data_IF_839208361019
#
_entry.id   IF_839208361019
#
_cell.length_a   1.000
_cell.length_b   1.000
_cell.length_c   1.000
_cell.angle_alpha   90.00
_cell.angle_beta   90.00
_cell.angle_gamma   90.00
#
_symmetry.space_group_name_H-M   'P 1'
#
loop_
_entity.id
_entity.type
_entity.pdbx_description
1 polymer ?
#
# COMPACT_ATOMS: atom_id res chain seq x y z
N UNK A 1 12.36 -8.24 47.46
CA UNK A 1 11.53 -6.72 47.26
C UNK A 1 12.61 -6.32 45.38
N UNK A 2 13.35 -6.55 45.50
CA UNK A 2 14.28 -6.24 44.29
C UNK A 2 14.18 -6.78 42.91
N UNK A 3 13.80 -7.66 42.92
CA UNK A 3 13.18 -8.19 41.57
C UNK A 3 11.65 -7.96 40.83
N UNK A 4 10.93 -7.49 42.00
CA UNK A 4 9.14 -6.78 42.12
C UNK A 4 9.80 -5.45 41.30
N UNK A 5 11.01 -4.57 41.63
CA UNK A 5 10.86 -3.34 41.12
C UNK A 5 11.42 -3.56 39.60
N UNK A 6 12.49 -4.81 39.40
CA UNK A 6 12.85 -4.72 37.78
C UNK A 6 12.02 -4.96 37.51
N UNK A 7 10.35 -5.86 37.54
CA UNK A 7 9.71 -6.16 37.00
C UNK A 7 8.86 -5.01 36.54
N UNK A 8 8.45 -4.20 37.37
CA UNK A 8 7.61 -2.75 37.18
C UNK A 8 8.47 -1.93 36.33
N UNK A 9 9.82 -1.73 36.52
CA UNK A 9 10.71 -1.16 35.42
C UNK A 9 10.45 -1.27 34.24
N UNK A 10 10.97 -2.83 34.15
CA UNK A 10 10.76 -3.47 32.51
C UNK A 10 9.33 -2.78 32.18
N UNK A 11 8.46 -3.67 32.92
CA UNK A 11 6.77 -3.12 32.25
C UNK A 11 6.85 -1.54 32.06
N UNK A 12 7.16 -0.88 32.94
CA UNK A 12 6.98 0.52 32.53
C UNK A 12 8.12 1.25 31.57
N UNK A 13 9.00 0.70 31.39
CA UNK A 13 10.01 0.98 29.97
C UNK A 13 9.63 0.11 28.80
N UNK A 14 8.72 -0.75 28.72
CA UNK A 14 8.10 -1.35 27.61
C UNK A 14 7.08 -0.46 26.88
N UNK A 15 5.75 0.34 28.26
CA UNK A 15 4.96 1.07 27.87
C UNK A 15 5.63 1.92 27.65
N UNK A 16 6.51 2.88 28.30
CA UNK A 16 7.23 4.24 27.85
C UNK A 16 7.92 3.54 26.05
N UNK A 17 8.35 2.85 25.87
CA UNK A 17 8.42 2.23 24.14
C UNK A 17 7.80 2.65 23.42
N UNK A 18 6.29 1.93 23.90
CA UNK A 18 4.90 1.59 22.91
C UNK A 18 4.53 3.47 23.01
N UNK A 19 4.43 4.41 23.75
CA UNK A 19 4.02 5.39 23.42
C UNK A 19 5.08 6.53 22.87
N UNK A 20 5.76 6.09 22.02
CA UNK A 20 6.76 6.49 21.24
C UNK A 20 5.79 6.69 19.69
N UNK A 21 5.46 7.89 19.36
CA UNK A 21 4.86 8.55 18.24
C UNK A 21 5.77 7.81 16.92
N UNK A 22 6.22 7.09 16.40
CA UNK A 22 6.84 6.57 15.22
C UNK A 22 5.56 7.44 14.22
N UNK A 23 6.17 8.09 13.50
CA UNK A 23 5.41 9.03 11.94
C UNK A 23 5.96 7.55 11.29
N UNK A 24 4.94 6.67 11.42
CA UNK A 24 4.86 5.80 9.59
C UNK A 24 4.40 6.32 8.80
N UNK A 25 5.28 6.75 7.95
CA UNK A 25 4.83 7.15 6.75
C UNK A 25 4.68 5.44 5.42
N UNK A 26 3.86 4.85 5.95
CA UNK A 26 3.36 3.75 6.02
C UNK A 26 2.76 3.27 4.70
N UNK A 27 2.46 3.92 3.41
CA UNK A 27 2.06 3.89 2.42
C UNK A 27 2.70 4.33 1.20
N UNK A 28 2.72 3.66 0.56
CA UNK A 28 3.16 4.09 -0.67
C UNK A 28 2.27 4.60 -2.01
N UNK A 29 3.48 5.61 -1.88
CA UNK A 29 2.42 6.80 -3.53
C UNK A 29 3.08 7.60 -4.58
N UNK A 30 2.59 7.28 -5.56
CA UNK A 30 3.36 7.97 -6.88
C UNK A 30 4.44 9.48 -6.49
N UNK A 31 5.37 9.09 -6.43
CA UNK A 31 6.15 10.91 -6.11
C UNK A 31 6.32 11.16 -7.57
N UNK A 32 6.45 10.19 -9.15
CA UNK A 32 7.57 10.96 -9.87
C UNK A 32 6.47 9.85 -10.97
N UNK A 33 6.21 10.61 -12.01
CA UNK A 33 5.94 9.88 -13.32
C UNK A 33 7.25 10.22 -14.35
N UNK A 34 6.99 9.74 -15.45
CA UNK A 34 7.00 9.98 -16.80
C UNK A 34 6.42 9.08 -17.88
N UNK A 35 5.61 10.00 -18.89
CA UNK A 35 5.07 11.27 -18.62
C UNK A 35 4.79 11.50 -17.35
N UNK A 36 4.76 12.48 -17.22
CA UNK A 36 3.76 12.93 -15.49
C UNK A 36 2.45 13.13 -15.82
N UNK A 37 1.53 13.14 -14.54
CA UNK A 37 0.21 13.61 -14.66
C UNK A 37 0.22 15.22 -15.66
N UNK A 38 -0.66 15.61 -16.07
CA UNK A 38 -1.04 16.60 -16.98
C UNK A 38 -0.31 16.58 -17.95
N UNK A 39 1.11 16.11 -18.15
CA UNK A 39 2.17 16.36 -19.09
C UNK A 39 1.25 16.50 -20.68
N UNK A 40 2.07 17.73 -21.20
CA UNK A 40 1.97 17.62 -22.91
C UNK A 40 3.05 17.36 -23.43
N UNK A 41 3.52 16.15 -24.12
CA UNK A 41 4.32 16.00 -24.80
C UNK A 41 4.13 16.02 -25.93
N UNK A 42 5.61 16.07 -27.08
CA UNK A 42 5.59 16.29 -28.54
C UNK A 42 5.92 15.36 -29.48
N UNK A 43 7.11 14.10 -28.40
CA UNK A 43 7.42 12.69 -28.94
C UNK A 43 6.72 11.74 -28.10
N UNK A 44 6.03 10.45 -28.73
CA UNK A 44 5.58 9.47 -28.45
C UNK A 44 6.54 8.97 -27.24
N UNK A 45 6.37 8.60 -26.30
CA UNK A 45 7.06 7.52 -25.10
C UNK A 45 7.47 6.31 -25.32
N UNK A 46 8.62 5.72 -25.20
CA UNK A 46 9.09 4.25 -25.86
C UNK A 46 8.66 3.39 -24.23
N UNK A 47 8.28 4.34 -23.26
CA UNK A 47 8.21 3.89 -21.88
C UNK A 47 7.43 4.66 -20.91
N UNK A 48 6.44 3.98 -19.72
CA UNK A 48 6.28 4.48 -18.69
C UNK A 48 7.12 4.27 -17.84
N UNK A 49 7.67 5.52 -16.86
CA UNK A 49 8.39 5.13 -15.45
C UNK A 49 7.81 5.74 -14.47
N UNK A 50 7.02 5.44 -13.39
CA UNK A 50 6.54 5.51 -12.17
C UNK A 50 7.25 4.99 -11.09
N UNK A 51 7.63 6.42 -10.30
CA UNK A 51 8.53 6.77 -9.13
C UNK A 51 7.56 6.28 -8.05
N UNK A 52 7.78 5.28 -7.06
CA UNK A 52 6.77 5.63 -5.52
C UNK A 52 7.89 5.99 -4.52
N UNK A 53 6.91 6.29 -3.17
CA UNK A 53 7.82 6.47 -2.30
C UNK A 53 8.29 5.34 -1.48
N UNK A 54 7.84 3.90 -1.85
CA UNK A 54 8.85 2.78 -1.49
C UNK A 54 8.70 1.69 -2.86
N UNK A 55 9.75 0.81 -2.33
CA UNK A 55 9.83 -0.10 -3.36
C UNK A 55 8.58 -1.05 -3.98
N UNK A 56 7.83 -1.16 -5.17
CA UNK A 56 6.67 -2.29 -5.25
C UNK A 56 7.25 -3.80 -5.53
N UNK A 57 6.60 -4.25 -4.94
CA UNK A 57 6.63 -5.45 -5.56
C UNK A 57 5.96 -6.05 -6.82
N UNK A 58 6.78 -6.77 -7.70
CA UNK A 58 7.03 -6.54 -9.37
C UNK A 58 5.47 -7.50 -9.23
N UNK A 59 5.46 -8.67 -8.45
CA UNK A 59 4.63 -10.06 -8.89
C UNK A 59 3.44 -9.24 -8.17
N UNK A 60 2.66 -8.37 -7.57
CA UNK A 60 1.72 -7.23 -7.24
C UNK A 60 1.48 -6.16 -7.45
N UNK A 61 2.06 -5.74 -8.76
CA UNK A 61 1.85 -4.71 -9.24
C UNK A 61 1.58 -4.74 -11.09
N UNK A 62 0.83 -3.59 -11.10
CA UNK A 62 0.48 -3.51 -12.47
C UNK A 62 0.21 -1.90 -12.60
N UNK A 63 0.49 -1.93 -14.52
CA UNK A 63 0.24 -0.77 -15.12
C UNK A 63 -0.84 -0.74 -16.34
N UNK A 64 -1.75 0.09 -16.95
CA UNK A 64 -2.58 0.42 -17.88
C UNK A 64 -2.59 1.27 -18.31
N UNK A 65 -2.04 1.17 -19.80
CA UNK A 65 -2.21 2.38 -20.41
C UNK A 65 -3.64 2.45 -21.10
N UNK A 66 -4.66 3.72 -21.54
CA UNK A 66 -5.53 3.34 -21.80
C UNK A 66 -5.81 4.68 -22.68
N UNK A 67 -6.39 4.83 -23.83
CA UNK A 67 -6.58 5.86 -25.08
C UNK A 67 -7.99 6.43 -24.28
N UNK A 68 -8.13 7.55 -25.23
CA UNK A 68 -9.53 8.69 -24.89
C UNK A 68 -10.90 7.46 -25.21
N UNK A 69 -10.42 6.72 -25.84
CA UNK A 69 -11.74 5.93 -26.41
C UNK A 69 -11.90 4.55 -25.33
N UNK A 70 -11.10 4.73 -24.47
CA UNK A 70 -11.19 3.62 -23.29
C UNK A 70 -10.69 2.15 -24.09
N UNK A 71 -9.17 2.61 -24.99
CA UNK A 71 -9.23 0.96 -25.56
C UNK A 71 -7.24 1.44 -24.56
N UNK A 72 -7.14 -0.18 -24.02
CA UNK A 72 -6.53 -0.78 -23.77
C UNK A 72 -4.83 -0.67 -24.65
N UNK A 73 -4.32 -0.10 -24.23
CA UNK A 73 -2.64 0.20 -25.34
C UNK A 73 -1.63 -1.33 -24.62
N UNK A 74 -1.38 -2.19 -25.45
CA UNK A 74 -0.62 -3.40 -25.02
C UNK A 74 0.75 -2.65 -24.44
N UNK A 75 1.43 -3.00 -23.29
CA UNK A 75 2.39 -3.00 -22.70
C UNK A 75 3.42 -4.17 -22.43
N UNK A 76 4.99 -4.24 -22.12
CA UNK A 76 5.67 -4.92 -22.28
C UNK A 76 5.38 -5.74 -20.69
N UNK A 77 5.95 -6.81 -20.27
CA UNK A 77 6.30 -6.87 -18.77
C UNK A 77 6.47 -6.01 -18.08
N UNK A 78 6.16 -5.45 -16.83
CA UNK A 78 6.98 -4.59 -15.96
C UNK A 78 8.32 -5.26 -15.60
N UNK A 79 8.80 -3.99 -15.48
CA UNK A 79 10.34 -4.44 -14.44
C UNK A 79 10.55 -3.03 -13.71
N UNK A 80 11.39 -3.54 -13.07
CA UNK A 80 12.35 -2.61 -12.07
C UNK A 80 13.32 -1.64 -12.82
N UNK A 81 13.35 -0.73 -12.57
CA UNK A 81 14.85 0.26 -13.41
C UNK A 81 16.22 -0.44 -12.24
N UNK A 82 17.14 -0.05 -13.09
CA UNK A 82 18.30 -0.61 -12.92
C UNK A 82 19.27 0.74 -11.47
N UNK A 83 18.86 1.46 -11.53
CA UNK A 83 19.56 2.49 -10.90
C UNK A 83 18.43 2.85 -9.63
N UNK A 84 17.40 2.30 -9.57
CA UNK A 84 16.25 2.59 -8.59
C UNK A 84 15.48 1.59 -8.20
N UNK A 85 14.91 1.08 -7.34
CA UNK A 85 14.21 -0.10 -6.60
C UNK A 85 12.78 0.55 -6.70
N UNK A 86 12.81 1.60 -6.72
CA UNK A 86 11.75 2.54 -6.51
C UNK A 86 10.50 2.93 -7.95
N UNK A 87 11.63 2.42 -8.80
CA UNK A 87 10.61 3.10 -10.30
C UNK A 87 10.69 1.39 -10.64
N UNK A 88 9.12 1.59 -11.26
CA UNK A 88 8.73 0.65 -12.21
C UNK A 88 8.33 0.87 -13.18
N UNK A 89 8.58 0.63 -14.61
CA UNK A 89 8.56 0.84 -16.04
C UNK A 89 7.75 -0.37 -16.61
N UNK A 90 7.23 0.58 -17.87
CA UNK A 90 6.19 -0.42 -18.52
C UNK A 90 6.75 -0.11 -19.90
N UNK A 91 7.36 -1.15 -20.75
CA UNK A 91 7.89 -0.53 -22.16
C UNK A 91 6.65 -0.71 -23.03
N UNK A 92 6.87 0.27 -24.16
CA UNK A 92 5.27 1.18 -25.29
C UNK A 92 5.85 0.14 -25.99
N UNK A 93 5.50 -1.29 -26.80
CA UNK A 93 5.92 -1.41 -27.91
C UNK A 93 5.10 -0.79 -29.47
N UNK A 94 4.74 -0.11 -29.45
CA UNK A 94 3.97 0.08 -30.38
C UNK A 94 3.78 2.30 -30.39
N UNK A 95 3.89 2.47 -31.40
CA UNK A 95 3.73 4.13 -31.67
C UNK A 95 2.38 5.00 -31.07
N UNK A 96 2.94 5.31 -29.86
CA UNK A 96 0.86 6.14 -29.59
C UNK A 96 0.47 7.22 -30.78
N UNK A 97 -0.64 7.27 -31.13
CA UNK A 97 -1.31 7.98 -32.04
C UNK A 97 -1.15 9.78 -30.94
N UNK A 98 -1.22 10.97 -31.77
CA UNK A 98 -1.60 11.99 -30.82
C UNK A 98 -3.00 11.89 -30.02
N UNK A 99 -3.08 12.14 -28.82
CA UNK A 99 -4.53 12.40 -28.33
C UNK A 99 -4.24 11.81 -26.55
N UNK A 100 -4.90 12.20 -25.80
CA UNK A 100 -5.14 11.92 -24.77
C UNK A 100 -4.97 10.76 -24.49
N UNK A 101 -4.49 9.88 -22.88
CA UNK A 101 -4.23 8.66 -22.67
C UNK A 101 -4.14 8.99 -20.84
N UNK A 102 -4.67 8.15 -20.59
CA UNK A 102 -4.43 7.90 -19.01
C UNK A 102 -3.71 6.44 -18.61
N UNK A 103 -2.66 6.93 -17.45
CA UNK A 103 -1.76 5.84 -16.69
C UNK A 103 -2.82 5.56 -15.53
N UNK A 104 -2.75 4.01 -15.74
CA UNK A 104 -3.76 3.42 -14.43
C UNK A 104 -2.56 2.45 -13.89
N UNK A 105 -2.45 2.50 -12.48
CA UNK A 105 -1.50 1.74 -12.16
C UNK A 105 -2.07 1.18 -10.62
N UNK A 106 -1.27 0.21 -10.05
CA UNK A 106 -1.65 -0.60 -9.14
C UNK A 106 -0.07 -0.77 -8.65
N UNK A 107 0.25 -1.21 -7.46
CA UNK A 107 1.10 -1.98 -6.86
C UNK A 107 1.16 -2.20 -5.25
N UNK A 108 2.18 -3.58 -4.06
CA UNK A 108 1.99 -3.48 -3.12
C UNK A 108 3.12 -3.52 -2.67
N UNK A 109 3.62 -2.77 -1.60
CA UNK A 109 5.13 -2.53 -1.27
C UNK A 109 5.06 -3.87 -0.44
N UNK A 110 6.09 -4.05 0.81
CA UNK A 110 6.79 -4.69 1.63
C UNK A 110 6.18 -5.09 2.37
N UNK A 111 4.91 -3.89 2.83
CA UNK A 111 3.83 -4.57 3.64
C UNK A 111 3.00 -5.07 3.52
N UNK A 112 2.55 -5.63 1.66
CA UNK A 112 1.86 -6.30 0.81
C UNK A 112 0.51 -5.60 1.11
N UNK A 113 0.10 -3.66 1.29
CA UNK A 113 -0.66 -2.94 1.38
C UNK A 113 -1.03 -2.83 -0.47
N UNK A 114 -2.15 -3.02 -0.92
CA UNK A 114 -2.36 -3.03 -2.12
C UNK A 114 -3.33 -1.31 -2.51
N UNK A 115 -2.66 -0.36 -3.38
CA UNK A 115 -2.31 0.75 -3.75
C UNK A 115 -2.80 1.09 -4.91
N UNK A 116 -3.37 2.05 -5.40
CA UNK A 116 -3.81 1.97 -7.09
C UNK A 116 -3.90 3.61 -7.16
N UNK A 117 -3.83 4.08 -8.76
CA UNK A 117 -4.43 5.17 -8.74
C UNK A 117 -4.42 5.49 -10.46
N UNK A 118 -4.81 6.64 -10.83
CA UNK A 118 -4.33 7.22 -12.16
C UNK A 118 -4.36 8.74 -12.70
N UNK A 119 -3.77 8.88 -13.48
CA UNK A 119 -3.73 10.45 -13.87
C UNK A 119 -3.65 10.15 -15.73
N UNK A 120 -3.88 11.56 -16.13
CA UNK A 120 -3.67 11.61 -18.08
C UNK A 120 -2.44 12.48 -18.10
N UNK A 121 -1.62 11.92 -19.37
CA UNK A 121 -1.03 13.18 -20.12
C UNK A 121 -1.64 13.02 -21.79
N UNK A 122 -1.33 13.78 -22.06
CA UNK A 122 -1.43 14.47 -23.95
C UNK A 122 -0.03 14.10 -24.84
N UNK A 123 -0.13 13.47 -25.88
CA UNK A 123 0.68 13.17 -27.00
C UNK A 123 -0.16 14.46 -27.91
N UNK A 124 0.72 15.66 -28.07
CA UNK A 124 0.66 16.22 -29.19
C UNK A 124 0.63 16.49 -30.47
N UNK A 125 0.08 16.08 -31.46
CA UNK A 125 0.17 16.42 -32.72
C UNK A 125 1.25 17.03 -33.50
N UNK A 126 2.42 16.73 -33.84
CA UNK A 126 3.34 16.96 -34.91
C UNK A 126 2.29 18.09 -35.89
N UNK A 127 2.54 19.52 -35.50
CA UNK A 127 1.70 20.05 -36.39
C UNK A 127 2.77 21.11 -37.42
N UNK A 128 4.00 20.41 -37.34
CA UNK A 128 5.21 20.93 -38.05
C UNK A 128 5.41 21.18 -39.88
N UNK A 129 3.82 20.43 -40.18
CA UNK A 129 4.03 20.73 -41.75
C UNK A 129 2.71 21.63 -42.01
N UNK A 130 2.36 23.11 -41.60
CA UNK A 130 1.75 23.38 -42.11
C UNK A 130 1.35 25.08 -41.16
N UNK A 131 2.60 26.02 -41.73
CA UNK A 131 3.12 27.25 -41.68
C UNK A 131 3.45 28.01 -42.94
N UNK A 132 2.44 28.62 -44.12
CA UNK A 132 2.69 29.52 -44.72
C UNK A 132 3.15 30.73 -44.33
N UNK A 133 3.46 32.09 -44.85
CA UNK A 133 4.44 33.55 -44.50
C UNK A 133 3.41 33.69 -43.41
N UNK A 134 4.18 34.14 -41.91
CA UNK A 134 3.87 34.99 -40.91
C UNK A 134 3.37 35.67 -40.82
N UNK A 135 1.94 35.93 -40.66
CA UNK A 135 1.64 37.67 -40.35
C UNK A 135 2.10 37.52 -38.85
N UNK A 136 2.26 39.09 -38.54
CA UNK A 136 2.98 39.30 -37.34
C UNK A 136 1.42 39.20 -35.93
N UNK A 137 1.79 38.88 -34.89
CA UNK A 137 0.49 39.40 -33.90
C UNK A 137 1.73 40.21 -32.85
N UNK A 138 1.07 41.20 -31.99
CA UNK A 138 1.40 41.83 -31.32
C UNK A 138 2.03 41.33 -29.74
N UNK A 139 3.17 41.86 -29.31
CA UNK A 139 3.72 41.47 -28.23
C UNK A 139 2.72 41.30 -27.02
N UNK A 140 3.26 40.04 -26.57
CA UNK A 140 2.69 39.57 -25.63
C UNK A 140 3.52 39.74 -23.97
N UNK A 141 2.96 40.71 -23.29
CA UNK A 141 3.18 41.16 -21.82
C UNK A 141 3.96 39.81 -21.00
N UNK A 142 4.92 39.89 -20.86
CA UNK A 142 5.20 38.37 -19.92
C UNK A 142 4.42 38.51 -18.11
N UNK A 143 3.64 37.29 -18.24
CA UNK A 143 3.02 37.59 -16.73
C UNK A 143 4.91 36.32 -16.14
N UNK A 144 4.39 37.02 -14.60
CA UNK A 144 5.71 36.86 -13.36
C UNK A 144 5.64 35.53 -13.36
N UNK A 145 6.54 34.83 -13.00
CA UNK A 145 7.04 33.44 -12.44
C UNK A 145 6.34 32.88 -11.60
N UNK A 146 5.19 31.95 -11.78
CA UNK A 146 4.45 31.75 -10.50
C UNK A 146 5.08 30.54 -9.78
N UNK A 147 4.96 31.23 -8.17
CA UNK A 147 5.60 30.34 -7.21
C UNK A 147 5.93 28.90 -7.87
N UNK A 148 6.75 27.91 -7.55
CA UNK A 148 7.34 26.73 -7.55
C UNK A 148 6.77 25.96 -5.87
N UNK A 149 5.08 25.29 -6.43
CA UNK A 149 4.43 24.82 -5.43
C UNK A 149 5.77 23.24 -5.26
N UNK A 150 6.59 22.90 -4.58
CA UNK A 150 6.92 21.34 -4.51
C UNK A 150 5.68 20.69 -3.35
N UNK A 151 5.36 19.80 -3.82
CA UNK A 151 4.66 18.74 -3.22
C UNK A 151 3.09 18.66 -3.59
N UNK A 152 2.64 19.00 -4.77
CA UNK A 152 1.23 18.04 -5.20
C UNK A 152 1.39 17.67 -6.83
N UNK A 153 1.73 16.83 -7.44
CA UNK A 153 1.16 16.02 -8.54
C UNK A 153 0.01 16.64 -9.08
N UNK A 154 -0.28 16.99 -9.87
CA UNK A 154 -1.86 17.42 -10.38
C UNK A 154 -2.81 15.82 -9.87
N UNK A 155 -3.56 16.36 -9.85
CA UNK A 155 -4.63 15.66 -9.18
C UNK A 155 -4.75 14.37 -9.73
N UNK A 156 -4.28 13.45 -8.98
CA UNK A 156 -4.53 11.56 -9.02
C UNK A 156 -5.63 11.20 -8.63
N UNK A 157 -6.50 10.73 -9.61
CA UNK A 157 -7.78 10.29 -8.90
C UNK A 157 -7.78 9.07 -8.61
N UNK A 158 -7.99 8.72 -6.74
CA UNK A 158 -8.45 7.59 -6.38
C UNK A 158 -9.31 6.54 -7.01
N UNK A 159 -8.82 5.33 -7.27
CA UNK A 159 -10.59 4.70 -7.92
C UNK A 159 -11.08 4.36 -6.55
N UNK A 160 -12.28 4.77 -6.38
CA UNK A 160 -12.75 4.99 -5.62
C UNK A 160 -13.29 3.08 -4.83
N UNK A 161 -13.38 1.95 -6.29
CA UNK A 161 -13.55 0.94 -5.90
C UNK A 161 -12.02 -0.18 -5.53
N UNK A 162 -12.26 -0.33 -4.04
CA UNK A 162 -11.31 -1.35 -3.80
C UNK A 162 -11.00 -1.32 -2.14
N UNK A 163 -10.12 -2.59 -1.46
CA UNK A 163 -9.97 -2.29 -0.71
C UNK A 163 -8.39 -2.12 -0.40
N UNK A 164 -8.45 -0.90 -0.09
CA UNK A 164 -7.42 0.67 0.13
C UNK A 164 -7.47 0.98 2.00
N UNK A 165 -6.86 1.66 2.23
CA UNK A 165 -6.49 2.03 3.74
C UNK A 165 -7.56 2.91 4.21
N UNK A 166 -8.01 4.01 3.34
CA UNK A 166 -9.53 4.62 3.44
C UNK A 166 -10.54 3.68 3.14
N UNK A 167 -10.88 2.45 3.11
CA UNK A 167 -11.81 1.68 2.70
C UNK A 167 -12.61 1.24 4.01
N UNK A 168 -13.97 1.53 4.75
CA UNK A 168 -14.73 1.31 5.88
C UNK A 168 -14.62 -0.22 6.24
N UNK A 169 -14.24 -1.58 5.03
CA UNK A 169 -13.94 -2.53 5.15
C UNK A 169 -12.45 -2.78 5.47
N UNK A 170 -11.79 -2.37 5.35
CA UNK A 170 -10.20 -2.26 5.82
C UNK A 170 -10.23 -1.98 7.46
N UNK A 171 -11.19 -0.43 7.20
CA UNK A 171 -11.08 -0.01 9.17
C UNK A 171 -11.78 -1.43 9.94
N UNK A 172 -13.21 -1.57 9.17
CA UNK A 172 -13.36 -2.84 10.15
C UNK A 172 -12.67 -4.24 10.26
N UNK A 173 -12.01 -4.76 9.71
CA UNK A 173 -10.83 -6.23 9.66
C UNK A 173 -9.90 -5.37 10.40
N UNK A 174 -9.20 -4.70 10.61
CA UNK A 174 -8.65 -3.76 11.30
C UNK A 174 -8.78 -3.72 12.68
N UNK A 175 -10.12 -2.90 12.74
CA UNK A 175 -10.22 -2.98 13.99
C UNK A 175 -10.64 -4.42 14.81
N UNK A 176 -11.05 -5.61 14.38
CA UNK A 176 -11.29 -7.07 14.72
C UNK A 176 -9.77 -7.40 14.95
N UNK A 177 -8.78 -7.12 14.28
CA UNK A 177 -7.26 -7.96 14.40
C UNK A 177 -7.21 -6.94 15.27
N UNK A 178 -7.07 -5.88 16.12
CA UNK A 178 -6.14 -5.60 17.46
C UNK A 178 -7.14 -6.00 18.30
N UNK A 179 -8.41 -6.03 18.07
CA UNK A 179 -9.34 -6.66 19.39
C UNK A 179 -8.62 -8.25 19.68
N UNK A 180 -8.68 -8.62 18.41
CA UNK A 180 -8.32 -9.97 18.78
C UNK A 180 -7.12 -10.46 19.32
N UNK A 181 -5.79 -9.35 18.82
CA UNK A 181 -4.54 -9.17 19.35
C UNK A 181 -4.11 -8.97 20.93
N UNK A 182 -5.06 -7.64 21.44
CA UNK A 182 -5.19 -7.13 22.60
C UNK A 182 -5.72 -8.47 23.81
N UNK A 183 -6.55 -9.26 23.28
CA UNK A 183 -7.28 -10.43 24.20
C UNK A 183 -6.50 -11.37 24.01
N UNK A 184 -5.64 -11.29 23.07
CA UNK A 184 -5.10 -12.46 23.42
C UNK A 184 -3.89 -11.77 24.42
N UNK A 185 -2.68 -10.65 24.01
CA UNK A 185 -2.31 -10.58 24.97
C UNK A 185 -2.44 -9.97 26.43
N UNK A 186 -3.95 -10.07 26.86
CA UNK A 186 -4.54 -9.86 27.94
C UNK A 186 -4.63 -10.50 28.80
N UNK A 187 -5.16 -11.96 27.84
CA UNK A 187 -5.04 -13.10 28.10
C UNK A 187 -3.88 -13.77 29.01
N UNK A 188 -2.61 -13.94 28.04
CA UNK A 188 -1.44 -13.98 28.53
C UNK A 188 -0.62 -12.89 29.50
N UNK A 189 -0.84 -11.99 29.54
CA UNK A 189 -0.63 -11.04 30.75
C UNK A 189 -1.26 -11.50 32.58
N UNK A 190 -2.46 -11.21 31.91
CA UNK A 190 -3.31 -12.26 33.42
C UNK A 190 -2.72 -13.48 33.49
N UNK A 191 -2.50 -14.28 33.11
CA UNK A 191 -1.80 -15.22 33.63
C UNK A 191 -0.67 -15.33 34.38
N UNK A 192 -0.05 -14.54 33.12
CA UNK A 192 1.64 -14.37 34.41
C UNK A 192 1.88 -13.24 35.02
N UNK A 193 0.71 -12.52 35.43
CA UNK A 193 0.95 -10.91 35.82
C UNK A 193 -0.27 -11.23 37.52
N UNK A 194 -1.18 -11.89 37.10
CA UNK A 194 -2.14 -12.16 38.20
C UNK A 194 -1.84 -13.33 38.68
N UNK A 195 -2.17 -14.35 37.75
CA UNK A 195 -2.15 -15.96 38.33
C UNK A 195 -0.99 -16.48 38.89
N UNK A 196 -0.09 -15.93 38.07
CA UNK A 196 1.21 -16.25 38.54
C UNK A 196 1.77 -15.84 39.75
N UNK A 197 1.13 -14.34 40.56
CA UNK A 197 1.81 -13.83 41.47
C UNK A 197 0.55 -14.09 42.71
N UNK A 198 -0.68 -14.46 42.39
CA UNK A 198 -1.80 -15.07 43.19
C UNK A 198 -1.52 -16.40 44.24
N UNK A 199 -0.58 -16.93 42.93
CA UNK A 199 -0.03 -18.20 43.44
C UNK A 199 0.43 -18.23 44.78
N UNK A 200 1.51 -17.21 44.62
CA UNK A 200 2.36 -17.54 45.91
C UNK A 200 1.98 -16.67 47.47
N UNK A 201 0.27 -16.16 47.38
CA UNK A 201 -0.51 -15.75 47.82
C UNK A 201 -1.80 -16.75 48.97
N UNK A 202 -1.49 -18.05 48.54
CA UNK A 202 -2.06 -18.82 49.47
C UNK A 202 -3.34 -19.08 49.03
N UNK A 203 -4.66 -18.72 48.32
CA UNK A 203 -5.67 -18.77 47.35
C UNK A 203 -6.17 -20.21 47.61
N UNK A 204 -7.38 -20.76 47.11
CA UNK A 204 -8.25 -21.95 47.20
C UNK A 204 -8.06 -22.14 45.71
N UNK A 205 -7.20 -23.50 45.91
CA UNK A 205 -6.70 -24.24 44.27
C UNK A 205 -7.91 -24.37 43.46
N UNK A 206 -9.21 -24.37 43.56
CA UNK A 206 -10.11 -24.46 42.97
C UNK A 206 -10.68 -22.83 41.91
N UNK A 207 -10.45 -21.74 43.10
CA UNK A 207 -10.65 -20.44 42.56
C UNK A 207 -9.62 -20.19 41.03
N UNK A 208 -8.20 -20.72 41.60
CA UNK A 208 -7.17 -20.51 40.72
C UNK A 208 -7.26 -21.34 39.09
N UNK A 209 -7.85 -22.46 39.31
CA UNK A 209 -8.09 -23.88 38.32
C UNK A 209 -8.99 -23.16 37.19
N UNK A 210 -10.23 -22.47 37.78
CA UNK A 210 -10.99 -21.83 36.92
C UNK A 210 -10.83 -20.33 36.16
N UNK A 211 -10.41 -19.66 37.20
CA UNK A 211 -9.66 -18.87 36.50
C UNK A 211 -8.25 -19.28 35.49
N UNK A 212 -7.52 -19.31 35.68
CA UNK A 212 -7.17 -20.20 35.00
C UNK A 212 -7.50 -20.34 33.26
N UNK A 213 -8.64 -21.84 33.74
CA UNK A 213 -9.21 -21.86 32.71
C UNK A 213 -10.32 -20.69 31.82
N UNK A 214 -10.79 -20.04 32.21
CA UNK A 214 -11.14 -18.85 31.87
C UNK A 214 -10.21 -17.87 31.01
N UNK A 215 -9.46 -17.81 31.87
CA UNK A 215 -8.41 -16.60 30.94
C UNK A 215 -7.93 -17.41 29.73
N UNK A 216 -7.62 -19.10 29.79
CA UNK A 216 -6.95 -19.22 28.20
C UNK A 216 -8.11 -19.63 27.58
N UNK A 217 -9.22 -20.07 27.99
CA UNK A 217 -10.42 -19.93 27.16
C UNK A 217 -11.21 -18.91 25.89
N UNK A 218 -10.67 -17.75 26.93
CA UNK A 218 -11.03 -16.22 26.43
C UNK A 218 -9.26 -15.82 25.11
N UNK A 219 -8.68 -16.23 26.04
CA UNK A 219 -7.39 -15.94 24.97
C UNK A 219 -7.30 -16.91 23.69
N UNK A 220 -8.16 -18.51 23.58
CA UNK A 220 -8.02 -19.27 22.71
C UNK A 220 -9.11 -18.24 21.64
N UNK A 221 -10.19 -17.80 22.32
CA UNK A 221 -11.55 -16.84 21.64
C UNK A 221 -10.69 -15.76 20.69
N UNK A 222 -9.40 -15.18 21.27
CA UNK A 222 -9.23 -14.06 20.72
C UNK A 222 -8.21 -14.93 19.60
N UNK A 223 -7.21 -15.51 19.92
CA UNK A 223 -6.38 -16.36 19.11
C UNK A 223 -7.47 -16.75 17.77
N UNK A 224 -8.54 -17.07 17.31
CA UNK A 224 -9.72 -17.78 16.83
C UNK A 224 -9.84 -16.04 16.24
N UNK A 225 -10.24 -15.54 16.79
CA UNK A 225 -10.81 -14.16 15.97
C UNK A 225 -9.54 -13.60 14.87
N UNK A 226 -8.75 -12.92 15.88
CA UNK A 226 -7.23 -12.89 15.38
C UNK A 226 -6.84 -13.99 13.82
N UNK A 227 -6.79 -15.45 14.11
CA UNK A 227 -6.71 -15.84 12.63
C UNK A 227 -7.66 -15.79 11.73
N UNK A 228 -9.13 -15.57 11.76
CA UNK A 228 -9.88 -15.49 11.14
C UNK A 228 -9.88 -14.10 10.41
N UNK A 229 -9.33 -12.99 11.41
CA UNK A 229 -9.19 -11.62 11.05
C UNK A 229 -8.03 -11.83 9.74
N UNK A 230 -6.79 -12.43 9.75
CA UNK A 230 -5.45 -12.40 9.47
C UNK A 230 -6.07 -12.76 7.91
N UNK A 231 -6.86 -14.32 8.02
CA UNK A 231 -7.36 -14.57 7.04
C UNK A 231 -8.53 -14.01 6.00
N UNK A 232 -8.94 -13.43 6.66
CA UNK A 232 -10.14 -12.30 5.85
C UNK A 232 -9.60 -11.29 5.40
N UNK A 233 -7.85 -10.57 6.15
CA UNK A 233 -7.48 -9.72 5.36
C UNK A 233 -6.53 -10.13 4.33
N UNK A 234 -5.38 -11.11 4.20
CA UNK A 234 -5.05 -11.54 2.82
C UNK A 234 -5.96 -11.77 2.27
N UNK A 235 -7.19 -12.09 2.20
CA UNK A 235 -8.63 -12.15 1.10
C UNK A 235 -8.67 -11.24 0.25
N UNK A 236 -8.86 -9.93 1.15
CA UNK A 236 -9.49 -8.79 0.60
C UNK A 236 -8.03 -7.98 -0.26
N UNK A 237 -6.74 -8.39 0.65
CA UNK A 237 -5.72 -7.80 -0.26
C UNK A 237 -5.22 -8.28 -1.53
N UNK A 238 -5.43 -9.78 -1.75
CA UNK A 238 -5.37 -10.40 -2.54
C UNK A 238 -6.29 -10.11 -3.72
N UNK A 239 -7.42 -9.84 -3.49
CA UNK A 239 -8.98 -9.75 -4.71
C UNK A 239 -9.07 -8.30 -4.64
N UNK A 240 -8.30 -7.31 -3.78
CA UNK A 240 -8.04 -5.72 -4.50
C UNK A 240 -7.03 -5.84 -5.50
N UNK A 241 -5.73 -6.63 -5.33
CA UNK A 241 -5.03 -6.60 -6.76
C UNK A 241 -5.23 -7.23 -7.75
N UNK A 242 -5.66 -8.40 -7.58
CA UNK A 242 -6.78 -9.12 -8.39
C UNK A 242 -7.83 -8.12 -9.54
N UNK A 243 -9.07 -7.11 -9.09
CA UNK A 243 -9.42 -6.49 -9.56
C UNK A 243 -9.21 -5.06 -10.25
N UNK A 244 -7.62 -4.81 -10.10
CA UNK A 244 -6.78 -3.49 -10.84
C UNK A 244 -6.11 -4.28 -11.56
N UNK A 245 -5.46 -5.63 -11.55
CA UNK A 245 -4.53 -6.61 -12.39
C UNK A 245 -4.99 -5.99 -13.68
N UNK A 246 -3.58 -6.28 -15.00
CA UNK A 246 -3.79 -6.06 -15.82
C UNK A 246 -3.98 -7.51 -16.84
N UNK A 247 -3.73 -8.51 -16.01
CA UNK A 247 -4.43 -9.55 -16.15
C UNK A 247 -4.91 -9.88 -14.38
N UNK A 248 -6.11 -10.44 -14.52
CA UNK A 248 -6.84 -11.13 -12.92
C UNK A 248 -6.55 -12.65 -13.17
N UNK A 249 -5.85 -13.02 -14.04
CA UNK A 249 -5.52 -14.63 -14.35
C UNK A 249 -4.44 -14.95 -13.55
N UNK A 250 -3.58 -13.90 -13.76
CA UNK A 250 -1.64 -13.98 -13.44
C UNK A 250 -1.77 -13.56 -12.01
N UNK A 251 -2.81 -12.83 -11.37
CA UNK A 251 -2.97 -12.09 -9.91
C UNK A 251 -3.26 -13.28 -9.25
N UNK A 252 -2.99 -14.68 -9.04
CA UNK A 252 -3.37 -15.78 -8.24
C UNK A 252 -3.19 -15.64 -6.64
N UNK A 253 -3.70 -16.23 -5.64
CA UNK A 253 -3.45 -16.13 -4.29
C UNK A 253 -1.81 -16.93 -4.39
N UNK A 254 -1.58 -17.54 -4.90
CA UNK A 254 -0.87 -18.37 -5.29
C UNK A 254 0.46 -17.30 -5.66
N UNK A 255 0.42 -16.89 -6.22
CA UNK A 255 1.77 -15.59 -6.62
C UNK A 255 1.89 -14.50 -5.58
N UNK A 256 0.73 -14.60 -5.43
CA UNK A 256 1.04 -13.81 -3.88
C UNK A 256 1.65 -14.14 -3.02
N UNK A 257 1.08 -15.18 -2.35
CA UNK A 257 1.69 -16.14 -0.92
C UNK A 257 3.13 -16.77 -1.30
N UNK A 258 3.29 -17.15 -2.60
CA UNK A 258 4.39 -18.39 -2.80
C UNK A 258 5.36 -17.32 -4.04
N UNK A 259 5.05 -16.27 -4.34
CA UNK A 259 5.55 -15.73 -5.99
C UNK A 259 6.25 -13.87 -5.28
N UNK A 260 6.10 -13.35 -4.13
CA UNK A 260 6.89 -12.59 -4.13
C UNK A 260 7.14 -12.27 -3.08
N UNK A 261 8.00 -11.28 -2.91
CA UNK A 261 9.25 -11.16 -1.35
C UNK A 261 8.24 -10.95 -0.02
N UNK A 262 7.10 -10.36 0.22
CA UNK A 262 5.93 -10.28 0.88
C UNK A 262 5.53 -11.66 1.45
N UNK A 263 5.04 -12.51 0.43
CA UNK A 263 4.39 -13.52 0.84
C UNK A 263 5.50 -14.85 1.39
N UNK A 264 6.76 -14.52 0.76
CA UNK A 264 8.16 -15.27 1.34
C UNK A 264 8.43 -14.91 3.54
N UNK A 265 8.45 -13.73 3.20
CA UNK A 265 8.01 -13.24 4.80
C UNK A 265 7.49 -13.70 5.50
N UNK A 266 6.12 -14.20 5.40
CA UNK A 266 5.18 -14.94 6.24
C UNK A 266 5.34 -16.29 6.58
N UNK A 267 6.21 -16.69 5.87
CA UNK A 267 6.49 -18.56 5.43
C UNK A 267 7.97 -18.77 6.88
N UNK A 268 8.60 -17.66 6.68
CA UNK A 268 9.95 -17.33 7.56
C UNK A 268 9.18 -17.61 9.03
#
# INVERSE_FOLDING_TARGET
>A
MRARRRHLSMLGALCALLLLPTYAHAHGHLVRARPGPGDTIRVAPRTLRLQFSEAPELAMSSIRLVDVQGRDIRLLPLRIDADSARVLIADIPELLAPGRYTVRWQMAGRDGHPMHGQYDFVLAADTARAVGPAVPSPIATTPAPAPIVRDSLPAQTHLAEGFDSESSTYVIVRWVHFIGLLVVIGGVAFYWLVLGRVHQADLTDSVMQESAVRARSVALMGAFLLAVATIARLFAQWAALRANADDPAAMSLHVMVLGSGWGHAWLL
#
